data_IF_806434199196
#
_entry.id   IF_806434199196
#
_cell.length_a   1.000
_cell.length_b   1.000
_cell.length_c   1.000
_cell.angle_alpha   90.00
_cell.angle_beta   90.00
_cell.angle_gamma   90.00
#
_symmetry.space_group_name_H-M   'P 1'
#
loop_
_entity.id
_entity.type
_entity.pdbx_description
1 polymer ?
#
# COMPACT_ATOMS: atom_id res chain seq x y z
N UNK A 1 -6.44 -30.75 -11.37
CA UNK A 1 -5.45 -29.92 -10.57
C UNK A 1 -5.26 -28.22 -10.71
N UNK A 2 -4.84 -28.41 -11.93
CA UNK A 2 -3.95 -27.16 -12.76
C UNK A 2 -4.73 -26.01 -12.62
N UNK A 3 -6.13 -25.92 -12.18
CA UNK A 3 -7.43 -24.75 -12.43
C UNK A 3 -7.32 -23.81 -11.31
N UNK A 4 -7.33 -24.58 -10.11
CA UNK A 4 -7.44 -23.85 -8.91
C UNK A 4 -6.50 -23.01 -8.18
N UNK A 5 -5.02 -23.60 -8.95
CA UNK A 5 -3.82 -22.64 -8.61
C UNK A 5 -3.18 -21.02 -9.19
N UNK A 6 -4.08 -21.45 -10.03
CA UNK A 6 -4.03 -19.96 -10.48
C UNK A 6 -3.83 -18.45 -9.77
N UNK A 7 -5.27 -18.37 -9.28
CA UNK A 7 -5.88 -17.21 -8.56
C UNK A 7 -4.92 -17.27 -7.64
N UNK A 8 -5.19 -17.98 -6.16
CA UNK A 8 -4.32 -18.39 -5.24
C UNK A 8 -2.50 -17.74 -5.40
N UNK A 9 -2.03 -18.71 -6.52
CA UNK A 9 -0.74 -18.24 -7.02
C UNK A 9 -0.35 -16.89 -7.67
N UNK A 10 -1.35 -16.15 -8.02
CA UNK A 10 -1.24 -14.53 -8.33
C UNK A 10 -1.15 -13.69 -7.32
N UNK A 11 -2.39 -14.44 -5.98
CA UNK A 11 -2.12 -13.41 -5.04
C UNK A 11 -1.09 -13.68 -3.99
N UNK A 12 -0.60 -14.98 -4.15
CA UNK A 12 0.46 -15.03 -3.29
C UNK A 12 1.92 -14.38 -4.22
N UNK A 13 1.77 -14.64 -5.72
CA UNK A 13 3.07 -14.39 -6.26
C UNK A 13 3.20 -12.67 -5.81
N UNK A 14 1.63 -11.81 -5.83
CA UNK A 14 1.69 -10.18 -5.67
C UNK A 14 2.25 -9.88 -4.27
N UNK A 15 1.38 -10.49 -3.23
CA UNK A 15 2.37 -10.59 -1.95
C UNK A 15 3.14 -10.83 -1.46
N UNK A 16 4.36 -11.83 -2.34
CA UNK A 16 5.90 -11.55 -1.99
C UNK A 16 6.56 -10.79 -2.54
N UNK A 17 6.12 -10.53 -3.57
CA UNK A 17 6.76 -9.18 -4.75
C UNK A 17 6.71 -8.40 -3.69
N UNK A 18 5.84 -8.13 -3.35
CA UNK A 18 5.00 -6.49 -1.80
C UNK A 18 6.35 -6.63 -0.83
N UNK A 19 6.14 -8.00 -0.52
CA UNK A 19 6.91 -8.35 1.07
C UNK A 19 8.48 -8.20 0.40
N UNK A 20 9.24 -8.87 -0.59
CA UNK A 20 10.26 -8.96 -0.46
C UNK A 20 10.55 -7.05 -1.05
N UNK A 21 10.04 -6.28 -1.99
CA UNK A 21 10.27 -4.94 -2.08
C UNK A 21 9.74 -4.04 -0.99
N UNK A 22 8.88 -4.18 0.04
CA UNK A 22 9.41 -3.73 1.53
C UNK A 22 10.56 -4.16 2.01
N UNK A 23 11.02 -5.06 2.23
CA UNK A 23 11.94 -5.61 2.86
C UNK A 23 13.62 -5.14 1.79
N UNK A 24 13.60 -5.09 0.65
CA UNK A 24 14.77 -4.42 0.01
C UNK A 24 14.48 -2.72 0.66
N UNK A 25 13.50 -2.72 0.35
CA UNK A 25 13.41 -0.53 1.13
C UNK A 25 14.22 -0.56 2.20
N UNK A 26 13.96 -1.73 2.96
CA UNK A 26 14.18 -1.34 4.26
C UNK A 26 15.37 -1.99 4.34
N UNK A 27 16.48 -2.57 4.09
CA UNK A 27 18.01 -2.82 3.70
C UNK A 27 18.93 -1.53 2.90
N UNK A 28 17.98 -1.06 2.31
CA UNK A 28 18.62 0.10 1.55
C UNK A 28 19.42 1.49 1.95
N UNK A 29 20.71 1.29 1.62
CA UNK A 29 21.36 2.54 2.02
C UNK A 29 21.20 3.61 1.66
N UNK A 30 21.72 4.82 1.57
CA UNK A 30 22.21 5.98 0.95
C UNK A 30 22.68 5.78 -0.43
N UNK A 31 23.80 5.50 -0.19
CA UNK A 31 24.39 5.12 -1.66
C UNK A 31 23.91 4.72 -2.54
N UNK A 32 22.74 3.90 -2.39
CA UNK A 32 21.62 2.91 -3.58
C UNK A 32 20.83 4.04 -3.63
N UNK A 33 20.78 5.04 -3.70
CA UNK A 33 19.48 6.09 -4.18
C UNK A 33 18.61 5.88 -5.03
N UNK A 34 19.25 5.45 -6.51
CA UNK A 34 19.02 5.37 -7.32
C UNK A 34 18.17 4.12 -8.10
N UNK A 35 17.50 3.18 -7.07
CA UNK A 35 17.55 1.81 -6.91
C UNK A 35 15.71 1.95 -6.51
N UNK A 36 15.72 3.08 -5.49
CA UNK A 36 14.29 3.42 -5.17
C UNK A 36 12.99 3.75 -6.36
N UNK A 37 13.80 3.88 -7.80
CA UNK A 37 12.28 3.87 -8.40
C UNK A 37 11.75 2.69 -9.41
N UNK A 38 12.98 1.54 -9.76
CA UNK A 38 12.87 0.19 -9.60
C UNK A 38 11.74 -0.43 -8.56
N UNK A 39 12.36 -0.06 -7.47
CA UNK A 39 11.21 -0.63 -6.03
C UNK A 39 10.03 -0.26 -6.31
N UNK A 40 9.89 1.14 -6.63
CA UNK A 40 8.29 1.66 -6.52
C UNK A 40 7.27 1.15 -7.49
N UNK A 41 7.99 1.22 -8.22
CA UNK A 41 7.58 0.43 -9.96
C UNK A 41 7.29 -1.29 -9.55
N UNK A 42 7.78 -1.78 -9.17
CA UNK A 42 7.84 -3.26 -8.34
C UNK A 42 6.66 -3.28 -7.38
N UNK A 43 6.83 -2.24 -6.23
CA UNK A 43 5.95 -2.36 -5.06
C UNK A 43 4.41 -1.90 -5.80
N UNK A 44 4.21 -0.91 -6.83
CA UNK A 44 2.88 -0.41 -6.95
C UNK A 44 2.58 -1.69 -8.45
N UNK A 45 3.77 -2.60 -9.02
CA UNK A 45 2.72 -3.75 -9.74
C UNK A 45 2.60 -4.73 -8.66
N UNK A 46 2.90 -5.33 -7.48
CA UNK A 46 2.54 -6.00 -6.42
C UNK A 46 1.27 -5.78 -5.72
N UNK A 47 0.90 -4.48 -5.70
CA UNK A 47 0.04 -3.95 -5.16
C UNK A 47 -1.37 -4.19 -5.80
N UNK A 48 -1.15 -3.43 -7.26
CA UNK A 48 -2.37 -3.76 -7.80
C UNK A 48 -2.94 -5.00 -8.36
N UNK A 49 -1.83 -5.63 -8.06
CA UNK A 49 -1.68 -7.39 -8.61
C UNK A 49 -3.22 -7.93 -7.38
N UNK A 50 -2.45 -7.56 -5.84
CA UNK A 50 -3.17 -8.41 -4.75
C UNK A 50 -4.58 -7.20 -4.31
N UNK A 51 -4.38 -5.97 -4.99
CA UNK A 51 -6.08 -5.29 -4.81
C UNK A 51 -6.94 -6.06 -6.02
N UNK A 52 -6.78 -6.19 -7.50
CA UNK A 52 -7.28 -6.51 -8.30
C UNK A 52 -7.84 -8.31 -7.90
N UNK A 53 -6.88 -9.18 -7.57
CA UNK A 53 -6.99 -10.28 -7.08
C UNK A 53 -7.86 -10.48 -5.86
N UNK A 54 -7.60 -9.60 -5.26
CA UNK A 54 -8.89 -9.60 -3.95
C UNK A 54 -10.14 -9.54 -4.26
N UNK A 55 -10.26 -8.35 -4.91
CA UNK A 55 -11.99 -7.88 -5.47
C UNK A 55 -12.68 -9.20 -6.25
N UNK A 56 -11.75 -9.96 -7.35
CA UNK A 56 -12.16 -10.92 -7.83
C UNK A 56 -12.77 -11.77 -7.52
N UNK A 57 -11.78 -12.51 -6.18
CA UNK A 57 -11.94 -13.27 -5.00
C UNK A 57 -13.29 -13.02 -4.48
N UNK A 58 -13.96 -11.23 -3.60
CA UNK A 58 -14.68 -11.15 -2.90
C UNK A 58 -16.07 -11.47 -4.17
N UNK A 59 -15.93 -11.14 -6.04
CA UNK A 59 -17.07 -11.08 -6.64
C UNK A 59 -17.58 -12.33 -6.95
N UNK A 60 -16.41 -13.60 -6.43
CA UNK A 60 -16.85 -14.81 -6.91
C UNK A 60 -17.38 -15.55 -5.82
N UNK A 61 -17.04 -15.01 -4.63
CA UNK A 61 -17.69 -15.17 -3.06
C UNK A 61 -19.14 -15.10 -2.85
N UNK A 62 -19.52 -13.84 -3.04
CA UNK A 62 -20.67 -12.85 -3.41
C UNK A 62 -22.14 -13.75 -4.62
N UNK A 63 -21.16 -14.38 -4.98
CA UNK A 63 -22.36 -15.18 -5.78
C UNK A 63 -23.13 -15.85 -5.98
N UNK A 64 -23.97 -15.30 -5.35
CA UNK A 64 -25.62 -15.63 -5.13
C UNK A 64 -26.79 -15.03 -5.27
N UNK A 65 -26.27 -13.52 -4.50
CA UNK A 65 -26.76 -13.01 -3.77
C UNK A 65 -26.23 -11.32 -4.54
N UNK A 66 -26.65 -10.95 -5.96
CA UNK A 66 -26.24 -9.74 -6.64
C UNK A 66 -26.83 -8.64 -5.66
N UNK A 67 -27.49 -8.88 -5.05
CA UNK A 67 -28.14 -7.17 -4.41
C UNK A 67 -27.23 -6.59 -3.47
N UNK A 68 -26.32 -7.59 -2.92
CA UNK A 68 -25.79 -7.12 -1.85
C UNK A 68 -24.12 -6.86 -2.51
N UNK A 69 -23.73 -7.05 -3.60
CA UNK A 69 -22.16 -6.96 -3.90
C UNK A 69 -22.43 -5.32 -4.28
N UNK A 70 -22.76 -4.26 -4.54
CA UNK A 70 -22.83 -3.41 -4.82
C UNK A 70 -22.45 -2.76 -3.77
N UNK A 71 -23.50 -2.79 -2.35
CA UNK A 71 -22.76 -2.56 -0.89
C UNK A 71 -21.42 -2.71 -0.53
N UNK A 72 -21.17 -4.38 -0.90
CA UNK A 72 -19.98 -4.30 -0.63
C UNK A 72 -19.05 -3.56 -1.48
N UNK A 73 -19.05 -3.33 -2.79
CA UNK A 73 -18.12 -2.51 -3.02
C UNK A 73 -17.83 -1.44 -2.78
N UNK A 74 -18.71 -0.78 -2.51
CA UNK A 74 -19.29 0.37 -1.90
C UNK A 74 -18.46 1.01 -1.02
N UNK A 75 -18.68 -0.06 0.22
CA UNK A 75 -18.31 -0.26 1.20
C UNK A 75 -16.62 -0.40 1.68
N UNK A 76 -15.88 -1.65 0.59
CA UNK A 76 -14.51 -1.57 -0.12
C UNK A 76 -13.82 -0.21 -0.25
N UNK A 77 -14.44 0.38 -1.15
CA UNK A 77 -14.23 1.87 -1.73
C UNK A 77 -14.35 2.85 -0.39
N UNK A 78 -15.27 2.96 0.04
CA UNK A 78 -15.28 3.90 1.12
C UNK A 78 -14.53 3.55 2.54
N UNK A 79 -14.20 2.52 2.51
CA UNK A 79 -13.30 2.27 4.03
C UNK A 79 -12.09 2.49 3.50
N UNK A 80 -11.33 2.63 2.14
CA UNK A 80 -10.26 2.87 1.21
C UNK A 80 -9.85 4.47 1.42
N UNK A 81 -10.84 4.77 1.01
CA UNK A 81 -10.71 6.31 1.21
C UNK A 81 -10.94 6.75 2.64
N UNK A 82 -11.29 6.54 3.76
CA UNK A 82 -11.19 6.94 5.23
C UNK A 82 -9.74 6.67 5.52
N UNK A 83 -9.48 5.31 5.09
CA UNK A 83 -7.94 4.75 5.69
C UNK A 83 -7.32 5.35 5.10
N UNK A 84 -6.88 5.87 3.93
CA UNK A 84 -6.31 7.16 3.08
C UNK A 84 -6.83 8.36 4.00
N UNK A 85 -7.60 8.62 3.88
CA UNK A 85 -7.81 9.94 5.10
C UNK A 85 -7.30 10.17 6.29
N UNK A 86 -7.56 8.83 7.28
CA UNK A 86 -7.46 8.75 8.02
C UNK A 86 -5.90 8.80 8.12
N UNK A 87 -4.88 8.16 7.13
CA UNK A 87 -3.16 8.05 7.41
C UNK A 87 -2.86 9.42 7.04
N UNK A 88 -3.59 9.90 6.01
CA UNK A 88 -2.87 11.71 5.74
C UNK A 88 -3.27 12.82 7.08
N UNK A 89 -4.02 12.52 7.69
CA UNK A 89 -4.22 13.44 8.60
C UNK A 89 -3.54 13.25 9.92
N UNK A 90 -3.07 11.70 10.41
CA UNK A 90 -1.80 11.52 11.29
C UNK A 90 -0.99 11.68 10.86
N UNK A 91 -0.55 11.89 9.79
CA UNK A 91 1.00 12.39 9.24
C UNK A 91 0.71 13.87 9.50
N UNK A 92 -0.18 14.54 8.87
CA UNK A 92 -0.12 16.02 9.15
C UNK A 92 0.15 15.70 10.53
N UNK A 93 -1.02 15.61 11.55
CA UNK A 93 -0.43 15.99 12.86
C UNK A 93 0.31 15.55 13.85
N UNK A 94 1.40 14.42 12.75
CA UNK A 94 2.94 14.10 13.39
C UNK A 94 3.62 15.36 12.85
N UNK A 95 3.73 15.93 11.41
CA UNK A 95 4.14 16.75 11.30
C UNK A 95 4.34 17.73 11.92
N UNK A 96 3.19 18.47 11.96
CA UNK A 96 2.38 19.94 12.89
C UNK A 96 3.09 19.55 14.34
N UNK A 97 3.13 18.92 14.70
CA UNK A 97 3.71 18.32 16.26
C UNK A 97 5.67 18.83 16.87
N UNK A 98 5.65 17.97 15.37
CA UNK A 98 7.51 18.01 15.35
C UNK A 98 7.88 19.25 14.91
N UNK A 99 7.34 20.28 13.57
CA UNK A 99 7.48 21.47 13.79
C UNK A 99 7.09 22.67 14.74
N UNK A 100 6.01 22.26 15.58
CA UNK A 100 5.76 23.17 16.83
C UNK A 100 7.16 22.64 17.51
N UNK A 101 8.03 21.86 17.70
CA UNK A 101 9.30 21.30 18.87
C UNK A 101 10.31 21.76 17.65
N UNK A 102 10.78 22.18 16.56
CA UNK A 102 11.92 22.76 15.66
C UNK A 102 11.50 23.59 14.55
N UNK A 103 11.43 25.03 15.45
CA UNK A 103 11.42 25.84 13.86
C UNK A 103 11.56 26.12 12.15
N UNK A 104 12.86 25.79 12.41
CA UNK A 104 14.25 25.72 11.58
C UNK A 104 14.78 24.67 11.01
N UNK A 105 14.75 23.19 10.69
CA UNK A 105 15.46 22.54 10.25
C UNK A 105 14.64 21.66 9.14
N UNK A 106 14.84 22.37 7.83
CA UNK A 106 14.56 21.74 6.27
C UNK A 106 15.27 20.39 6.11
N UNK A 107 16.19 20.24 6.81
CA UNK A 107 16.80 18.33 6.46
C UNK A 107 16.23 17.42 7.41
N UNK A 108 15.30 17.81 8.76
CA UNK A 108 14.66 16.67 8.95
C UNK A 108 13.01 16.37 8.54
N UNK A 109 12.93 17.40 7.99
CA UNK A 109 11.62 17.18 7.24
C UNK A 109 11.79 16.22 5.41
N UNK A 110 12.94 16.40 5.36
CA UNK A 110 12.81 15.05 4.14
C UNK A 110 13.31 13.59 4.81
N UNK A 111 13.74 13.49 6.15
CA UNK A 111 13.67 12.27 6.85
C UNK A 111 12.45 11.84 6.61
N UNK A 112 11.49 12.16 7.61
CA UNK A 112 9.96 12.59 7.61
C UNK A 112 9.24 12.13 6.41
N UNK A 113 9.52 12.60 5.82
CA UNK A 113 8.94 12.67 4.34
C UNK A 113 9.45 10.90 3.46
N UNK A 114 10.16 11.33 3.68
CA UNK A 114 10.92 9.54 2.94
C UNK A 114 10.49 8.72 4.37
N UNK A 115 10.12 8.73 5.34
CA UNK A 115 9.35 7.91 6.10
C UNK A 115 8.22 8.05 6.32
N UNK A 116 7.76 8.63 5.90
CA UNK A 116 6.03 8.93 5.80
C UNK A 116 5.54 8.07 4.53
N UNK A 117 6.53 7.99 3.30
CA UNK A 117 6.49 7.18 1.89
C UNK A 117 6.91 5.57 2.35
N UNK A 118 7.65 5.44 2.94
CA UNK A 118 8.19 4.36 3.77
C UNK A 118 6.31 3.60 4.41
N UNK A 119 5.87 4.27 5.04
CA UNK A 119 5.09 3.91 5.93
C UNK A 119 3.85 3.58 5.41
N UNK A 120 3.24 4.70 4.04
CA UNK A 120 1.70 4.70 3.26
C UNK A 120 2.69 4.14 1.87
N UNK A 121 2.46 2.74 2.00
CA UNK A 121 2.24 2.29 0.37
C UNK A 121 1.18 2.97 -0.54
#
# INVERSE_FOLDING_TARGET
MNEKMGREGTFAAGAALVSVSLGLTWLLTPETSGWIYLLSVLLGLGNSIVMVTSVCLEGDLVGDSCESGAFVYGAMSFTDKISNGIAVLWIQNQREAIQVQFPSSTAEDGEFVRLAYCVVP
#
